data_IF_644858200906
#
_entry.id   IF_644858200906
#
_cell.length_a   1.000
_cell.length_b   1.000
_cell.length_c   1.000
_cell.angle_alpha   90.00
_cell.angle_beta   90.00
_cell.angle_gamma   90.00
#
_symmetry.space_group_name_H-M   'P 1'
#
loop_
_entity.id
_entity.type
_entity.pdbx_description
1 polymer ?
#
# COMPACT_ATOMS: atom_id res chain seq x y z
N UNK A 1 6.11 -28.48 3.98
CA UNK A 1 4.89 -28.27 3.46
C UNK A 1 4.10 -27.31 3.50
N UNK A 2 3.95 -26.24 2.75
CA UNK A 2 2.76 -25.40 3.01
C UNK A 2 1.57 -25.86 2.66
N UNK A 3 0.70 -25.83 3.87
CA UNK A 3 -0.81 -26.30 3.75
C UNK A 3 -1.39 -25.08 2.94
N UNK A 4 -2.46 -25.70 1.87
CA UNK A 4 -3.03 -24.23 1.36
C UNK A 4 -3.99 -24.23 2.50
N UNK A 5 -4.44 -22.52 2.69
CA UNK A 5 -4.70 -22.09 3.70
C UNK A 5 -6.27 -22.20 4.26
N UNK A 6 -6.91 -22.81 2.80
CA UNK A 6 -8.44 -22.82 2.81
C UNK A 6 -8.78 -24.56 2.06
N UNK A 7 -10.07 -25.14 2.96
CA UNK A 7 -9.88 -26.28 2.67
C UNK A 7 -10.45 -26.83 1.00
N UNK A 8 -11.29 -25.70 0.79
CA UNK A 8 -11.85 -25.28 -1.03
C UNK A 8 -10.89 -25.06 -2.07
N UNK A 9 -10.66 -25.97 -2.91
CA UNK A 9 -9.96 -25.86 -4.42
C UNK A 9 -10.39 -23.84 -4.14
N UNK A 10 -11.22 -23.82 -4.76
CA UNK A 10 -11.75 -22.32 -5.42
C UNK A 10 -11.24 -21.38 -4.20
N UNK A 11 -11.30 -21.61 -2.92
CA UNK A 11 -10.65 -20.78 -2.01
C UNK A 11 -9.53 -20.77 -2.19
N UNK A 12 -8.80 -21.82 -2.52
CA UNK A 12 -7.01 -21.63 -2.44
C UNK A 12 -6.88 -20.92 -3.82
N UNK A 13 -7.83 -21.30 -4.91
CA UNK A 13 -7.38 -20.39 -6.00
C UNK A 13 -7.24 -18.96 -6.21
N UNK A 14 -8.31 -18.31 -5.03
CA UNK A 14 -8.94 -17.18 -5.00
C UNK A 14 -7.61 -16.54 -3.73
N UNK A 15 -7.06 -17.14 -3.24
CA UNK A 15 -6.45 -16.68 -2.43
C UNK A 15 -4.84 -16.55 -2.85
N UNK A 16 -4.43 -17.51 -3.72
CA UNK A 16 -3.42 -17.23 -5.08
C UNK A 16 -3.27 -16.26 -5.72
N UNK A 17 -4.66 -15.58 -6.11
CA UNK A 17 -4.53 -14.12 -6.92
C UNK A 17 -4.39 -13.42 -5.83
N UNK A 18 -4.83 -13.37 -5.08
CA UNK A 18 -4.84 -12.39 -3.97
C UNK A 18 -3.48 -12.22 -3.77
N UNK A 19 -2.62 -13.36 -3.38
CA UNK A 19 -1.43 -12.71 -3.20
C UNK A 19 -0.78 -12.40 -4.56
N UNK A 20 -0.66 -13.30 -5.54
CA UNK A 20 0.08 -13.04 -6.64
C UNK A 20 -0.77 -10.85 -6.79
N UNK A 21 -1.65 -10.59 -6.82
CA UNK A 21 -1.70 -9.36 -6.76
C UNK A 21 -1.59 -8.50 -5.86
N UNK A 22 -1.68 -8.50 -4.04
CA UNK A 22 -0.63 -8.08 -3.49
C UNK A 22 0.72 -8.00 -3.41
N UNK A 23 1.18 -8.67 -3.96
CA UNK A 23 2.90 -9.00 -4.49
C UNK A 23 2.71 -7.81 -5.49
N UNK A 24 2.40 -7.59 -6.60
CA UNK A 24 2.96 -6.86 -8.07
C UNK A 24 1.81 -5.37 -7.72
N UNK A 25 0.67 -5.33 -7.16
CA UNK A 25 0.60 -3.69 -6.21
C UNK A 25 1.78 -3.31 -5.22
N UNK A 26 2.50 -4.17 -4.69
CA UNK A 26 3.57 -3.79 -4.08
C UNK A 26 4.60 -3.44 -4.38
N UNK A 27 5.17 -3.95 -5.69
CA UNK A 27 5.95 -4.26 -6.56
C UNK A 27 5.95 -2.67 -7.10
N UNK A 28 4.78 -2.49 -7.71
CA UNK A 28 4.05 -1.41 -8.32
C UNK A 28 4.51 0.00 -7.18
N UNK A 29 3.72 0.00 -6.38
CA UNK A 29 4.17 1.23 -5.27
C UNK A 29 5.44 1.53 -5.07
N UNK A 30 6.60 0.32 -4.98
CA UNK A 30 7.91 0.94 -4.74
C UNK A 30 8.57 1.33 -6.42
N UNK A 31 8.33 0.99 -7.13
CA UNK A 31 9.06 1.62 -8.55
C UNK A 31 7.65 2.85 -8.85
N UNK A 32 6.57 3.21 -8.75
CA UNK A 32 6.30 4.48 -9.10
C UNK A 32 5.91 5.11 -8.31
N UNK A 33 5.65 5.00 -6.90
CA UNK A 33 5.32 5.82 -5.75
C UNK A 33 6.23 6.39 -5.00
N UNK A 34 7.03 5.63 -4.70
CA UNK A 34 8.36 5.58 -3.21
C UNK A 34 9.53 6.89 -3.82
N UNK A 35 9.76 7.58 -2.73
CA UNK A 35 11.20 8.12 -2.75
C UNK A 35 12.66 7.33 -3.22
N UNK A 36 13.71 7.65 -3.72
CA UNK A 36 14.58 7.01 -3.94
C UNK A 36 14.81 6.29 -2.58
N UNK A 37 15.28 6.81 -1.58
CA UNK A 37 15.33 6.80 0.04
C UNK A 37 14.99 5.43 0.66
N UNK A 38 13.36 5.58 0.23
CA UNK A 38 12.95 4.74 0.73
C UNK A 38 12.41 3.32 0.10
N UNK A 39 12.76 3.10 -1.13
CA UNK A 39 13.20 2.24 -1.68
C UNK A 39 13.45 0.78 -2.01
N UNK A 40 14.43 0.90 -1.39
CA UNK A 40 14.95 -0.15 -0.56
C UNK A 40 14.91 -1.13 0.34
N UNK A 41 13.77 -0.20 1.10
CA UNK A 41 13.11 -0.75 2.44
C UNK A 41 12.95 -2.28 2.02
N UNK A 42 13.15 -3.38 3.19
CA UNK A 42 11.93 -4.41 3.24
C UNK A 42 10.73 -4.43 3.15
N UNK A 43 10.15 -5.44 2.32
CA UNK A 43 8.22 -5.09 2.27
C UNK A 43 8.25 -5.05 3.99
N UNK A 44 8.77 -5.83 4.75
CA UNK A 44 7.86 -5.69 6.18
C UNK A 44 7.55 -4.36 6.45
N UNK A 45 9.03 -3.41 6.54
CA UNK A 45 9.23 -1.70 6.77
C UNK A 45 8.08 -1.27 6.07
N UNK A 46 8.08 -1.56 4.88
CA UNK A 46 7.39 -0.74 3.96
C UNK A 46 5.94 -0.76 4.56
N UNK A 47 5.58 -2.30 4.45
CA UNK A 47 4.01 -2.23 5.36
C UNK A 47 3.47 -1.60 6.16
N UNK A 48 4.47 -1.87 7.78
CA UNK A 48 4.60 -1.00 8.73
C UNK A 48 4.25 0.31 8.56
N UNK A 49 5.23 1.00 7.57
CA UNK A 49 5.68 2.34 7.31
C UNK A 49 4.66 3.04 6.28
N UNK A 50 3.55 2.87 5.63
CA UNK A 50 2.74 2.99 4.76
C UNK A 50 1.70 2.73 4.79
N UNK A 51 1.35 1.60 4.53
CA UNK A 51 0.40 0.46 4.63
C UNK A 51 -0.18 0.15 5.65
N UNK A 52 -0.09 -0.09 6.99
CA UNK A 52 -0.47 -0.20 8.51
C UNK A 52 -0.17 1.22 9.36
N UNK A 53 -0.51 2.24 8.84
CA UNK A 53 -0.52 3.46 9.51
C UNK A 53 -1.20 3.99 10.14
N UNK A 54 -1.28 4.34 11.73
CA UNK A 54 -2.19 4.77 12.40
C UNK A 54 -2.49 5.97 12.40
N UNK A 55 -3.67 6.69 11.31
CA UNK A 55 -3.97 7.32 10.44
C UNK A 55 -5.74 7.48 10.53
N UNK A 56 -5.83 8.46 10.80
CA UNK A 56 -7.77 8.66 10.65
C UNK A 56 -8.10 9.11 9.43
N UNK A 57 -8.81 8.45 8.24
CA UNK A 57 -9.73 9.20 7.52
C UNK A 57 -10.88 9.69 8.03
N UNK A 58 -10.97 10.92 7.48
CA UNK A 58 -12.12 11.93 7.93
C UNK A 58 -12.35 12.49 6.64
N UNK A 59 -13.84 11.98 5.98
CA UNK A 59 -14.67 12.51 5.36
C UNK A 59 -15.37 14.10 5.46
N UNK A 60 -14.80 15.09 4.65
CA UNK A 60 -15.31 16.54 5.16
C UNK A 60 -16.04 16.95 3.75
N UNK A 61 -17.42 17.05 3.88
CA UNK A 61 -17.99 17.29 2.14
C UNK A 61 -17.55 16.31 1.48
N UNK A 62 -16.85 16.69 0.28
CA UNK A 62 -16.31 15.67 -0.92
C UNK A 62 -15.35 15.35 -0.89
N UNK A 63 -14.63 16.03 0.63
CA UNK A 63 -12.97 15.73 0.56
C UNK A 63 -12.46 14.96 1.31
N UNK A 64 -11.68 13.90 1.42
CA UNK A 64 -10.75 12.89 1.97
C UNK A 64 -9.83 13.43 2.59
N UNK A 65 -9.94 13.76 4.12
CA UNK A 65 -9.05 13.93 4.93
C UNK A 65 -8.37 13.03 5.66
N UNK A 66 -7.32 13.04 5.33
CA UNK A 66 -6.22 11.64 6.15
C UNK A 66 -5.09 12.35 7.30
N UNK A 67 -5.56 12.28 8.48
CA UNK A 67 -4.79 12.57 9.80
C UNK A 67 -4.04 11.59 10.27
N UNK A 68 -2.97 12.09 10.48
CA UNK A 68 -1.75 11.05 10.89
C UNK A 68 -1.31 11.22 12.02
N UNK A 69 -0.95 10.65 13.23
CA UNK A 69 -0.54 10.75 14.27
C UNK A 69 0.75 11.56 14.96
N UNK A 70 1.07 12.87 15.57
CA UNK A 70 1.94 13.77 15.42
C UNK A 70 3.09 12.71 15.59
N UNK A 71 3.66 11.69 16.25
CA UNK A 71 4.74 10.97 16.09
C UNK A 71 5.02 10.65 14.84
N UNK A 72 3.89 10.97 13.18
CA UNK A 72 4.34 10.24 12.81
C UNK A 72 5.32 10.44 11.61
N UNK A 73 6.82 9.69 11.35
CA UNK A 73 7.59 10.45 10.87
C UNK A 73 8.01 10.41 9.27
N UNK A 74 6.94 9.70 8.55
CA UNK A 74 7.11 9.37 6.92
C UNK A 74 6.04 10.23 6.66
N UNK A 75 5.40 11.38 6.78
CA UNK A 75 4.53 11.92 6.26
C UNK A 75 5.31 12.57 4.97
N UNK A 76 6.09 13.03 5.11
CA UNK A 76 6.20 14.48 3.58
C UNK A 76 6.86 12.72 2.74
N UNK A 77 7.33 11.54 3.12
CA UNK A 77 7.43 10.56 2.08
C UNK A 77 5.93 9.82 1.49
N UNK A 78 4.99 10.04 2.40
CA UNK A 78 3.79 9.59 2.00
C UNK A 78 2.64 10.40 1.26
N UNK A 79 2.88 11.67 1.45
CA UNK A 79 2.30 12.69 0.60
C UNK A 79 3.19 13.30 -0.71
N UNK A 80 4.45 12.78 -0.77
CA UNK A 80 5.16 12.74 -1.96
C UNK A 80 4.51 11.35 -2.86
N UNK A 81 4.48 9.95 -2.17
CA UNK A 81 3.76 8.63 -2.90
C UNK A 81 3.00 9.21 -3.58
N UNK A 82 2.09 9.80 -2.45
CA UNK A 82 0.09 10.04 -2.95
C UNK A 82 0.36 10.96 -4.27
N UNK A 83 1.18 12.16 -3.90
CA UNK A 83 1.14 13.17 -5.07
C UNK A 83 1.96 12.27 -6.25
N UNK A 84 2.76 10.84 -6.61
CA UNK A 84 2.99 10.70 -8.28
C UNK A 84 2.20 9.61 -7.91
N UNK A 85 1.24 8.52 -7.23
CA UNK A 85 -0.08 8.15 -7.96
C UNK A 85 -0.79 8.98 -8.40
N UNK A 86 -1.35 10.00 -7.49
CA UNK A 86 -2.12 11.05 -8.23
C UNK A 86 -1.66 11.05 -9.84
N UNK A 87 -0.43 11.58 -10.03
CA UNK A 87 -0.30 12.09 -11.72
C UNK A 87 0.65 10.87 -12.39
N UNK A 88 0.34 9.50 -11.79
CA UNK A 88 -0.24 8.69 -12.99
C UNK A 88 -1.40 9.00 -13.94
N UNK A 89 -0.94 8.69 -15.27
CA UNK A 89 -1.70 9.01 -16.11
C UNK A 89 -3.14 7.99 -16.09
N UNK A 90 -4.27 8.35 -16.28
CA UNK A 90 -5.70 7.77 -16.19
C UNK A 90 -5.04 6.72 -17.59
N UNK A 91 -5.08 5.48 -17.59
CA UNK A 91 -5.02 5.12 -18.64
C UNK A 91 -7.05 4.87 -18.96
N UNK A 92 -7.17 5.70 -20.09
CA UNK A 92 -8.50 5.42 -20.76
C UNK A 92 -8.10 4.89 -21.95
#
# INVERSE_FOLDING_TARGET
MIHPPVQSFFGNWLYWQAAALAHNVGLWLRTLALPRAVRRARGKRLRLAFLNVAARLVRHGRRLHLRFAAAYPHVEAFATALRHIRALPAFG
#
